data_IF_595891024636
#
_entry.id   IF_595891024636
#
_cell.length_a   1.000
_cell.length_b   1.000
_cell.length_c   1.000
_cell.angle_alpha   90.00
_cell.angle_beta   90.00
_cell.angle_gamma   90.00
#
_symmetry.space_group_name_H-M   'P 1'
#
loop_
_entity.id
_entity.type
_entity.pdbx_description
1 polymer ?
#
# COMPACT_ATOMS: atom_id res chain seq x y z
N UNK A 1 -10.93 19.77 1.14
CA UNK A 1 -9.58 19.17 1.69
C UNK A 1 -8.89 18.49 1.35
N UNK A 2 -8.57 17.62 0.62
CA UNK A 2 -7.61 17.22 -0.80
C UNK A 2 -7.04 18.45 -1.29
N UNK A 3 -7.20 19.60 -1.38
CA UNK A 3 -6.49 20.55 -1.68
C UNK A 3 -5.23 21.22 -0.88
N UNK A 4 -5.47 21.43 0.59
CA UNK A 4 -4.74 21.65 1.70
C UNK A 4 -3.90 20.10 1.53
N UNK A 5 -4.12 19.14 1.55
CA UNK A 5 -3.17 17.87 1.28
C UNK A 5 -2.09 18.52 -0.08
N UNK A 6 -2.59 18.64 -0.92
CA UNK A 6 -1.40 18.89 -2.24
C UNK A 6 -0.85 20.40 -1.43
N UNK A 7 -1.77 21.50 -1.35
CA UNK A 7 -1.06 22.70 -1.01
C UNK A 7 0.08 22.17 0.04
N UNK A 8 0.20 21.75 1.30
CA UNK A 8 0.93 21.17 2.32
C UNK A 8 2.21 19.95 1.95
N UNK A 9 1.98 19.14 0.87
CA UNK A 9 2.59 18.13 0.25
C UNK A 9 3.77 19.06 -0.28
N UNK A 10 2.95 19.97 -1.30
CA UNK A 10 4.07 20.58 -2.33
C UNK A 10 4.81 22.06 -1.42
N UNK A 11 4.23 21.90 -0.28
CA UNK A 11 5.05 23.35 0.77
C UNK A 11 6.76 22.69 0.68
N UNK A 12 7.84 24.17 0.16
CA UNK A 12 9.43 23.70 0.16
C UNK A 12 9.50 23.23 1.52
N UNK A 13 8.98 23.21 2.69
CA UNK A 13 9.22 23.20 3.91
C UNK A 13 8.42 21.62 4.25
N UNK A 14 8.20 20.97 3.46
CA UNK A 14 7.26 19.51 3.87
C UNK A 14 8.35 18.47 3.53
N UNK A 15 8.61 17.36 4.52
CA UNK A 15 9.33 16.65 4.58
C UNK A 15 9.53 15.60 3.38
N UNK A 16 8.65 15.71 2.46
CA UNK A 16 8.72 14.69 1.83
C UNK A 16 9.83 14.88 0.42
N UNK A 17 9.92 16.75 0.20
CA UNK A 17 10.97 17.12 -0.45
C UNK A 17 12.45 16.87 -0.68
N UNK A 18 12.92 15.64 0.71
CA UNK A 18 13.75 15.46 1.12
C UNK A 18 13.90 14.01 0.36
N UNK A 19 12.93 12.97 0.51
CA UNK A 19 12.18 11.67 -0.01
C UNK A 19 12.74 11.50 -1.81
N UNK A 20 13.46 10.35 -1.75
CA UNK A 20 13.24 9.75 -3.69
C UNK A 20 12.19 8.72 -3.81
N UNK A 21 11.73 8.30 -2.77
CA UNK A 21 11.50 7.02 -2.79
C UNK A 21 9.69 7.32 -2.50
N UNK A 22 8.95 7.23 -3.47
CA UNK A 22 7.73 7.38 -3.67
C UNK A 22 6.85 6.49 -2.54
N UNK A 23 7.09 5.40 -2.50
CA UNK A 23 6.44 4.51 -1.35
C UNK A 23 6.88 5.45 0.18
N UNK A 24 7.50 6.05 0.59
CA UNK A 24 7.47 6.61 1.44
C UNK A 24 6.83 8.27 1.50
N UNK A 25 6.70 8.19 0.00
CA UNK A 25 6.04 10.22 0.17
C UNK A 25 4.95 9.71 0.55
N UNK A 26 4.18 8.43 -0.21
CA UNK A 26 2.66 7.93 0.24
C UNK A 26 2.45 7.70 1.36
N UNK A 27 3.24 7.31 2.21
CA UNK A 27 2.90 7.21 3.78
C UNK A 27 3.17 8.75 4.51
N UNK A 28 3.07 10.34 3.53
CA UNK A 28 2.86 11.05 4.28
C UNK A 28 1.43 12.00 3.75
N UNK A 29 1.09 10.94 2.68
CA UNK A 29 -0.18 11.25 2.46
C UNK A 29 -1.33 10.98 3.18
N UNK A 30 -1.04 9.67 3.65
CA UNK A 30 -1.67 8.91 4.42
C UNK A 30 -1.81 9.50 5.69
N UNK A 31 -0.96 10.03 6.24
CA UNK A 31 -0.76 10.63 7.88
C UNK A 31 -1.44 12.01 7.30
N UNK A 32 -1.22 12.39 6.38
CA UNK A 32 -2.00 14.07 6.68
C UNK A 32 -3.04 13.78 6.54
N UNK A 33 -3.44 13.10 5.46
CA UNK A 33 -4.57 12.84 5.36
C UNK A 33 -5.90 12.86 6.29
N UNK A 34 -5.37 11.55 7.49
CA UNK A 34 -5.78 11.09 8.33
C UNK A 34 -6.11 12.37 9.71
N UNK A 35 -4.73 13.54 9.75
CA UNK A 35 -4.75 14.46 10.87
C UNK A 35 -5.83 15.29 9.87
N UNK A 36 -5.75 15.78 8.97
CA UNK A 36 -6.59 16.77 8.38
C UNK A 36 -8.22 16.17 8.29
N UNK A 37 -8.48 14.86 8.31
CA UNK A 37 -9.78 14.21 8.49
C UNK A 37 -10.73 14.38 9.65
N UNK A 38 -9.46 14.15 10.52
CA UNK A 38 -9.65 13.95 12.40
C UNK A 38 -10.16 15.68 12.47
N UNK A 39 -9.52 16.43 11.65
CA UNK A 39 -9.70 18.10 12.38
C UNK A 39 -11.09 18.32 12.25
N UNK A 40 -11.89 17.74 11.19
CA UNK A 40 -13.43 18.16 10.40
C UNK A 40 -14.28 17.21 11.40
N UNK A 41 -14.93 18.60 12.32
CA UNK A 41 -16.17 17.70 13.16
C UNK A 41 -16.81 16.77 12.33
N UNK A 42 -17.47 15.64 13.08
CA UNK A 42 -18.09 15.07 12.87
C UNK A 42 -17.68 13.96 12.29
N UNK A 43 -16.18 13.65 11.88
CA UNK A 43 -15.38 12.91 11.24
C UNK A 43 -14.21 12.15 12.09
N UNK A 44 -14.15 10.80 11.92
CA UNK A 44 -12.95 10.22 12.74
C UNK A 44 -12.46 9.68 11.62
N UNK A 45 -10.81 9.64 11.03
CA UNK A 45 -9.93 9.12 10.70
C UNK A 45 -9.10 8.34 11.18
N UNK A 46 -8.55 6.67 11.27
CA UNK A 46 -7.81 6.11 11.34
C UNK A 46 -7.33 5.07 10.30
N UNK A 47 -6.20 4.40 10.70
CA UNK A 47 -5.89 3.63 10.31
C UNK A 47 -6.50 2.13 10.54
N UNK A 48 -6.90 1.19 9.56
CA UNK A 48 -7.94 0.30 9.76
C UNK A 48 -6.99 -0.72 10.55
N UNK A 49 -8.23 -1.43 11.43
CA UNK A 49 -7.61 -2.92 12.51
C UNK A 49 -7.97 -3.48 11.54
N UNK A 50 -6.88 -4.85 11.93
CA UNK A 50 -6.92 -6.36 11.21
C UNK A 50 -8.30 -7.01 11.85
N UNK A 51 -9.04 -7.80 11.21
CA UNK A 51 -9.86 -8.83 12.31
C UNK A 51 -9.45 -9.82 13.04
N UNK A 52 -8.27 -9.74 13.58
CA UNK A 52 -7.53 -9.74 15.24
C UNK A 52 -7.43 -8.53 16.05
N UNK A 53 -8.26 -7.45 15.34
CA UNK A 53 -7.90 -6.11 15.98
C UNK A 53 -6.51 -5.58 16.06
N UNK A 54 -5.89 -5.63 15.41
CA UNK A 54 -4.34 -5.23 15.09
C UNK A 54 -4.93 -4.07 14.33
N UNK A 55 -3.50 -2.69 14.87
CA UNK A 55 -3.45 -1.77 13.45
C UNK A 55 -2.45 -2.39 12.61
N UNK A 56 -2.62 -2.29 11.34
CA UNK A 56 -1.83 -2.49 9.89
C UNK A 56 -1.66 -1.21 9.30
N UNK A 57 -0.60 -0.83 9.17
CA UNK A 57 -0.27 -0.19 8.06
C UNK A 57 -0.25 -0.48 6.20
N UNK A 58 -0.08 -1.94 6.41
CA UNK A 58 0.01 -2.59 5.04
C UNK A 58 -1.21 -2.96 4.65
N UNK A 59 -1.01 -3.02 3.22
CA UNK A 59 -2.02 -3.69 2.49
C UNK A 59 -3.27 -3.18 2.75
N UNK A 60 -4.25 -3.20 1.67
CA UNK A 60 -5.95 -2.54 1.48
C UNK A 60 -6.76 -2.79 3.19
N UNK A 61 -7.23 -1.54 3.25
CA UNK A 61 -7.49 -0.08 2.73
C UNK A 61 -6.53 0.52 3.73
N UNK A 62 -5.78 1.76 3.27
CA UNK A 62 -4.99 2.45 4.13
C UNK A 62 -5.72 3.28 4.99
N UNK A 63 -7.14 4.04 4.67
CA UNK A 63 -7.86 4.78 6.17
C UNK A 63 -8.76 4.12 5.97
N UNK A 64 -9.20 4.26 7.18
CA UNK A 64 -11.07 3.95 7.88
C UNK A 64 -11.05 5.84 8.28
N UNK A 65 -12.20 6.31 8.01
CA UNK A 65 -12.97 6.84 8.00
C UNK A 65 -14.38 6.80 8.55
N UNK A 66 -14.82 7.15 9.50
CA UNK A 66 -16.13 7.18 10.07
C UNK A 66 -17.12 8.60 10.04
N UNK A 67 -18.14 8.73 9.52
CA UNK A 67 -19.46 10.06 9.65
C UNK A 67 -19.60 9.68 11.44
N UNK A 68 -19.05 10.30 12.33
CA UNK A 68 -19.80 9.77 13.22
C UNK A 68 -21.09 10.47 13.61
N UNK A 69 -22.33 10.92 12.87
CA UNK A 69 -23.33 11.32 13.24
C UNK A 69 -24.67 9.98 12.90
N UNK A 70 -23.97 9.42 11.10
CA UNK A 70 -24.49 8.42 10.34
C UNK A 70 -24.31 7.04 11.08
N UNK A 71 -22.96 6.95 11.32
CA UNK A 71 -22.03 5.70 11.54
C UNK A 71 -21.82 4.88 10.33
N UNK A 72 -21.90 5.88 9.06
CA UNK A 72 -21.36 5.51 8.04
C UNK A 72 -19.80 5.38 7.49
N UNK A 73 -18.94 3.81 7.32
CA UNK A 73 -17.60 3.44 6.88
C UNK A 73 -17.04 4.23 5.89
N UNK A 74 -16.60 4.70 5.52
CA UNK A 74 -15.41 4.67 4.08
C UNK A 74 -14.45 4.40 4.16
N UNK A 75 -13.95 3.61 3.30
CA UNK A 75 -12.11 3.34 2.99
C UNK A 75 -11.72 4.34 1.95
N UNK A 76 -10.64 4.70 2.64
CA UNK A 76 -9.69 5.43 1.50
C UNK A 76 -8.24 4.83 1.55
N UNK A 77 -7.75 5.02 0.21
CA UNK A 77 -7.06 4.47 -0.26
C UNK A 77 -6.04 5.30 -1.28
N UNK A 78 -5.57 6.29 -1.08
CA UNK A 78 -4.15 7.35 -1.28
C UNK A 78 -3.56 6.89 -2.46
N UNK A 79 -3.37 6.94 -3.69
CA UNK A 79 -2.51 6.36 -4.62
C UNK A 79 -1.91 7.55 -5.50
N UNK A 80 -0.54 7.20 -5.78
CA UNK A 80 0.55 8.21 -6.51
C UNK A 80 0.66 8.40 -7.86
N UNK A 81 0.53 8.48 -8.72
CA UNK A 81 0.45 8.76 -10.14
C UNK A 81 1.55 9.65 -10.91
N UNK A 82 2.27 9.15 -11.50
CA UNK A 82 2.83 10.56 -12.63
C UNK A 82 2.46 11.09 -13.58
N UNK A 83 2.17 11.96 -13.97
CA UNK A 83 1.82 13.02 -15.51
C UNK A 83 1.79 12.27 -16.33
N UNK A 84 0.73 12.19 -17.33
CA UNK A 84 1.15 10.94 -18.34
C UNK A 84 0.67 9.02 -17.89
N UNK A 85 0.64 9.02 -16.88
CA UNK A 85 0.36 7.79 -16.56
C UNK A 85 -1.22 7.35 -16.19
N UNK A 86 -2.10 8.28 -16.11
CA UNK A 86 -3.61 8.28 -15.96
C UNK A 86 -3.88 6.84 -16.43
N UNK A 87 -3.49 7.05 -17.82
CA UNK A 87 -4.38 5.56 -18.84
C UNK A 87 -3.76 5.24 -18.79
N UNK A 88 -2.78 4.30 -17.88
CA UNK A 88 -2.20 3.30 -17.81
C UNK A 88 -2.89 1.73 -17.33
N UNK A 89 -2.16 0.89 -18.48
CA UNK A 89 -2.79 -0.51 -17.71
C UNK A 89 -2.23 -1.22 -16.64
N UNK A 90 -0.96 -0.58 -15.84
CA UNK A 90 -0.77 -0.97 -14.90
C UNK A 90 -1.12 -0.78 -13.67
N UNK A 91 -1.25 -2.08 -12.76
CA UNK A 91 -2.23 -2.33 -11.62
C UNK A 91 -1.70 -1.51 -10.39
N UNK A 92 -2.59 -0.70 -10.23
CA UNK A 92 -2.36 0.20 -9.41
C UNK A 92 -2.71 0.07 -8.16
N UNK A 93 -4.17 -0.40 -8.30
CA UNK A 93 -4.98 -1.21 -7.04
C UNK A 93 -5.08 -2.70 -7.23
N UNK A 94 -5.44 -3.27 -5.49
CA UNK A 94 -5.27 -4.69 -6.03
C UNK A 94 -5.54 -4.86 -4.04
N UNK A 95 -6.74 -6.03 -4.35
CA UNK A 95 -7.18 -5.94 -2.92
C UNK A 95 -6.84 -7.61 -2.54
N UNK A 96 -6.10 -8.20 -1.86
CA UNK A 96 -6.09 -9.79 -1.51
C UNK A 96 -6.98 -9.96 -0.57
N UNK A 97 -7.72 -10.95 -0.26
CA UNK A 97 -8.45 -11.14 0.83
C UNK A 97 -7.81 -12.36 1.77
N UNK A 98 -7.48 -11.78 3.13
CA UNK A 98 -6.61 -12.81 3.96
C UNK A 98 -7.27 -12.87 5.03
N UNK A 99 -7.61 -13.66 5.49
CA UNK A 99 -7.99 -14.52 6.84
C UNK A 99 -8.18 -13.80 8.52
N UNK A 100 -6.19 -13.98 8.71
CA UNK A 100 -5.60 -13.62 9.60
C UNK A 100 -5.06 -11.60 9.80
N UNK A 101 -5.50 -10.95 8.01
CA UNK A 101 -5.04 -9.97 8.50
C UNK A 101 -5.89 -9.13 7.39
N UNK A 102 -7.35 -8.84 7.06
CA UNK A 102 -8.40 -9.08 6.29
C UNK A 102 -8.37 -7.61 6.94
N UNK A 103 -8.66 -6.16 6.54
CA UNK A 103 -8.81 -4.89 7.50
C UNK A 103 -10.18 -4.31 7.03
N UNK A 104 -10.74 -5.01 5.60
CA UNK A 104 -11.97 -4.88 5.33
C UNK A 104 -12.88 -5.53 6.22
N UNK A 105 -13.74 -5.04 6.92
CA UNK A 105 -14.44 -5.52 7.81
C UNK A 105 -16.16 -5.27 8.06
N UNK A 106 -16.52 -3.87 7.60
CA UNK A 106 -17.29 -2.98 7.31
C UNK A 106 -18.04 -3.27 6.03
N UNK A 107 -19.45 -2.94 5.84
CA UNK A 107 -19.87 -2.90 4.48
C UNK A 107 -20.02 -0.94 4.35
N UNK A 108 -19.27 -0.82 3.55
CA UNK A 108 -18.64 0.43 3.55
C UNK A 108 -18.46 1.11 2.27
N UNK A 109 -18.60 2.69 2.15
CA UNK A 109 -18.02 3.07 0.54
C UNK A 109 -16.86 3.17 0.86
N UNK A 110 -15.97 3.07 -0.67
CA UNK A 110 -14.30 2.37 -0.94
C UNK A 110 -14.59 3.90 -1.83
N UNK A 111 -13.33 4.72 -2.01
CA UNK A 111 -12.90 5.20 -2.34
C UNK A 111 -10.78 5.71 -2.63
N UNK A 112 -10.44 5.42 -3.97
CA UNK A 112 -9.38 6.09 -4.17
C UNK A 112 -9.15 7.01 -3.86
N UNK A 113 -8.17 8.01 -3.86
CA UNK A 113 -7.76 9.02 -4.00
C UNK A 113 -6.92 9.63 -4.47
N UNK A 114 -6.54 9.29 -6.06
CA UNK A 114 -5.77 9.12 -6.73
C UNK A 114 -4.41 10.99 -6.78
N UNK A 115 -3.62 11.21 -6.92
CA UNK A 115 -2.54 12.28 -6.55
C UNK A 115 -1.60 12.29 -7.51
N UNK A 116 -2.06 13.48 -8.95
CA UNK A 116 -0.60 13.42 -9.50
C UNK A 116 0.42 14.16 -9.33
N UNK A 117 1.77 13.60 -9.91
CA UNK A 117 3.19 14.31 -9.85
C UNK A 117 3.61 14.40 -10.68
N UNK A 118 4.64 15.70 -11.03
CA UNK A 118 5.39 15.30 -11.66
C UNK A 118 6.68 14.96 -11.58
N UNK A 119 7.56 13.87 -12.46
CA UNK A 119 8.45 13.45 -11.83
C UNK A 119 9.56 14.20 -11.31
N UNK A 120 10.70 14.18 -10.02
CA UNK A 120 11.24 14.49 -9.45
C UNK A 120 12.46 14.63 -9.89
N UNK A 121 13.29 15.42 -10.22
CA UNK A 121 14.35 15.43 -10.37
C UNK A 121 15.26 15.92 -9.51
N UNK A 122 16.63 15.72 -9.92
CA UNK A 122 17.70 16.43 -9.00
C UNK A 122 17.57 18.03 -8.45
N UNK A 123 17.25 18.43 -9.60
CA UNK A 123 16.79 20.17 -9.22
C UNK A 123 15.41 20.34 -9.15
N UNK A 124 14.10 19.19 -9.06
CA UNK A 124 13.12 19.26 -9.49
C UNK A 124 12.12 18.57 -7.98
N UNK A 125 11.33 19.99 -7.39
CA UNK A 125 11.45 19.05 -5.43
C UNK A 125 9.46 18.32 -6.18
N UNK A 126 9.23 17.56 -5.34
CA UNK A 126 7.78 16.75 -5.47
C UNK A 126 7.29 17.84 -5.77
N UNK A 127 5.96 17.98 -6.62
CA UNK A 127 5.15 18.46 -7.15
C UNK A 127 4.12 18.36 -7.34
N UNK A 128 2.61 18.28 -6.62
CA UNK A 128 1.46 17.70 -6.92
C UNK A 128 0.50 18.66 -7.82
N UNK A 129 0.15 17.76 -8.87
CA UNK A 129 -0.78 18.82 -9.66
C UNK A 129 -2.43 18.99 -9.67
N UNK A 130 -2.57 17.49 -9.62
CA UNK A 130 -3.52 17.33 -9.11
C UNK A 130 -4.48 16.15 -7.93
N UNK A 131 -5.68 16.47 -7.73
CA UNK A 131 -5.99 14.74 -7.10
C UNK A 131 -7.73 14.50 -7.56
N UNK A 132 -7.78 12.76 -7.54
CA UNK A 132 -9.65 12.64 -8.47
C UNK A 132 -9.43 11.63 -7.06
N UNK A 133 -10.69 12.04 -6.79
CA UNK A 133 -11.62 10.99 -6.22
C UNK A 133 -12.50 10.04 -6.61
N UNK A 134 -12.47 8.56 -6.90
CA UNK A 134 -12.85 7.75 -7.33
C UNK A 134 -13.72 6.52 -6.45
N UNK A 135 -15.19 6.89 -7.09
CA UNK A 135 -15.77 6.00 -6.26
C UNK A 135 -15.55 4.37 -6.82
N UNK A 136 -15.60 3.39 -5.81
CA UNK A 136 -15.61 2.12 -5.94
C UNK A 136 -16.47 1.13 -6.70
N UNK A 137 -17.68 1.90 -6.61
CA UNK A 137 -19.22 0.99 -6.93
C UNK A 137 -19.18 1.19 -8.44
N UNK A 138 -18.54 1.66 -8.73
CA UNK A 138 -18.81 1.60 -10.53
C UNK A 138 -17.88 1.99 -11.60
N UNK A 139 -16.84 1.11 -10.49
CA UNK A 139 -15.94 0.59 -11.62
C UNK A 139 -15.77 -1.23 -12.02
N UNK A 140 -15.19 -1.41 -13.07
CA UNK A 140 -15.05 -3.02 -12.86
C UNK A 140 -13.74 -3.51 -12.84
N UNK A 141 -13.43 -4.36 -11.56
CA UNK A 141 -12.54 -4.93 -11.33
C UNK A 141 -12.06 -6.15 -12.40
N UNK A 142 -10.64 -6.72 -12.33
CA UNK A 142 -9.94 -8.15 -13.28
C UNK A 142 -9.86 -8.57 -11.77
N UNK A 143 -10.15 -9.85 -12.06
CA UNK A 143 -10.08 -11.22 -10.55
C UNK A 143 -8.77 -11.92 -11.16
N UNK A 144 -7.47 -12.25 -10.89
CA UNK A 144 -6.46 -12.90 -10.68
C UNK A 144 -6.73 -13.80 -9.71
N UNK A 145 -6.63 -15.31 -10.12
CA UNK A 145 -6.12 -16.37 -8.99
C UNK A 145 -4.71 -16.37 -9.22
N UNK A 146 -3.97 -16.46 -8.36
CA UNK A 146 -2.37 -16.74 -8.04
C UNK A 146 -2.14 -18.14 -7.52
N UNK A 147 -1.31 -19.15 -7.47
CA UNK A 147 -0.66 -19.57 -6.86
C UNK A 147 0.42 -19.18 -6.18
N UNK A 148 0.80 -18.64 -4.89
CA UNK A 148 2.30 -17.94 -4.38
C UNK A 148 3.03 -19.46 -3.14
N UNK A 149 4.15 -19.64 -3.64
CA UNK A 149 4.93 -19.92 -2.13
C UNK A 149 6.20 -18.72 -2.36
N UNK A 150 6.38 -18.82 -0.80
CA UNK A 150 8.05 -18.54 -0.68
C UNK A 150 9.22 -19.31 -0.78
N UNK A 151 10.33 -18.96 -0.40
CA UNK A 151 11.71 -19.67 -0.65
C UNK A 151 12.12 -20.47 0.14
N UNK A 152 11.11 -20.63 1.32
CA UNK A 152 11.16 -21.81 2.19
C UNK A 152 10.52 -23.12 2.17
N UNK A 153 9.54 -22.63 1.10
CA UNK A 153 8.01 -23.53 0.79
C UNK A 153 9.31 -24.33 -0.53
N UNK A 154 9.60 -23.32 -1.43
CA UNK A 154 10.27 -24.29 -2.73
C UNK A 154 11.48 -24.94 -2.34
N UNK A 155 12.35 -24.41 -1.28
CA UNK A 155 13.62 -25.50 -1.05
C UNK A 155 13.85 -26.18 -0.18
N UNK A 156 12.73 -26.69 -0.08
CA UNK A 156 12.41 -28.19 0.67
C UNK A 156 13.23 -29.19 0.03
N UNK A 157 14.00 -30.14 1.41
CA UNK A 157 14.94 -30.88 0.67
C UNK A 157 13.89 -32.16 0.00
N UNK A 158 12.96 -32.57 0.16
CA UNK A 158 11.64 -33.37 -0.52
C UNK A 158 11.27 -33.10 -1.98
N UNK A 159 11.34 -30.88 -2.25
CA UNK A 159 10.64 -30.80 -3.26
C UNK A 159 11.93 -30.86 -4.59
N UNK A 160 13.32 -30.84 -4.05
CA UNK A 160 14.46 -30.53 -4.90
C UNK A 160 14.81 -32.09 -5.88
N UNK A 161 14.70 -31.68 -6.95
CA UNK A 161 15.59 -33.22 -8.05
C UNK A 161 16.53 -33.24 -7.87
N UNK A 162 17.26 -31.80 -7.82
CA UNK A 162 18.80 -31.96 -8.46
C UNK A 162 19.53 -30.72 -7.65
N UNK A 163 20.75 -30.83 -6.97
CA UNK A 163 21.32 -29.68 -6.55
C UNK A 163 22.66 -29.51 -7.66
N UNK A 164 23.21 -28.11 -7.97
CA UNK A 164 24.68 -28.24 -8.46
C UNK A 164 26.06 -27.98 -7.73
N UNK A 165 25.62 -28.42 -6.47
CA UNK A 165 27.14 -28.48 -5.73
C UNK A 165 26.65 -29.77 -4.55
N UNK A 166 27.42 -30.65 -4.81
CA UNK A 166 28.31 -31.60 -4.37
C UNK A 166 28.39 -30.99 -2.68
N UNK A 167 28.34 -31.27 -1.58
CA UNK A 167 28.80 -31.39 -0.82
C UNK A 167 29.80 -32.77 -0.30
N UNK A 168 30.57 -32.68 -0.82
CA UNK A 168 31.65 -33.65 -0.56
C UNK A 168 32.46 -33.08 0.94
N UNK A 169 31.83 -33.80 1.83
CA UNK A 169 31.93 -34.08 3.19
C UNK A 169 31.44 -35.56 3.91
N UNK A 170 32.33 -36.33 3.68
CA UNK A 170 32.80 -37.00 4.90
C UNK A 170 32.72 -38.85 4.25
N UNK A 171 33.92 -39.00 3.74
CA UNK A 171 34.61 -39.93 3.86
C UNK A 171 36.19 -39.70 3.97
N UNK A 172 36.74 -39.26 5.20
CA UNK A 172 38.12 -39.13 5.57
C UNK A 172 37.87 -39.63 6.93
N UNK A 173 38.14 -40.62 7.59
CA UNK A 173 38.15 -41.73 8.31
C UNK A 173 37.66 -42.40 9.16
N UNK A 174 38.16 -44.02 9.12
CA UNK A 174 38.50 -44.99 9.61
C UNK A 174 39.06 -46.03 9.06
N UNK A 175 40.21 -46.14 9.21
CA UNK A 175 40.55 -47.64 9.18
C UNK A 175 42.23 -48.24 8.43
N UNK A 176 43.37 -47.89 9.08
CA UNK A 176 44.32 -49.14 9.01
C UNK A 176 45.01 -48.98 8.20
N UNK A 177 46.32 -48.62 8.18
CA UNK A 177 47.50 -49.43 8.49
C UNK A 177 48.67 -48.17 9.03
#
# INVERSE_FOLDING_TARGET
MLDKVITRLNAADSPIQGISRINEVSSHFEDLMRELLNKAPGLSCNFPKTAVDRVQRSGYPDLELIDQQSHRVYYLDPKLYAVGSRDSSFRTFYFEPKIATNKVREDAVHFIVGFEHEKPAADRPWKFTRWDLVDLSHFQVKLKAEFQASNHDMYRADAIVATSTNQERDTRSSNEN
#
